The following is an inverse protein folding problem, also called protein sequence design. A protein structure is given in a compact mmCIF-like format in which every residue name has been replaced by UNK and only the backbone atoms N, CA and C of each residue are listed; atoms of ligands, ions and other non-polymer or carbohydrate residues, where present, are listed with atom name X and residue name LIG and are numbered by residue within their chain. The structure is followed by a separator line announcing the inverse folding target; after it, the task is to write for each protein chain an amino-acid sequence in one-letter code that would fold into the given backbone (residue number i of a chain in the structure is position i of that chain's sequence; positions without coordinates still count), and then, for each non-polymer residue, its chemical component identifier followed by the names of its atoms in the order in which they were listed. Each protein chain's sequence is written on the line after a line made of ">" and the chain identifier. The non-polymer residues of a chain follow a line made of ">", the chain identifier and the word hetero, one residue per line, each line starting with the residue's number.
data_IF_184240664233
#
_entry.id   IF_184240664233
#
_cell.length_a   1.000
_cell.length_b   1.000
_cell.length_c   1.000
_cell.angle_alpha   90.00
_cell.angle_beta   90.00
_cell.angle_gamma   90.00
#
_symmetry.space_group_name_H-M   'P 1'
#
loop_
_entity.id
_entity.type
_entity.pdbx_description
1 polymer ?
#
# COMPACT_ATOMS: atom_id res chain seq x y z
N UNK A 1 5.38 6.21 3.19
CA UNK A 1 4.25 6.79 4.18
C UNK A 1 4.11 8.10 4.32
N UNK A 2 3.13 8.91 4.00
CA UNK A 2 2.95 10.38 4.79
C UNK A 2 1.47 10.04 5.61
N UNK A 3 1.16 11.21 6.22
CA UNK A 3 0.19 11.03 7.45
C UNK A 3 0.09 12.97 7.36
N UNK A 4 -1.27 13.29 7.97
CA UNK A 4 -1.32 14.60 8.75
C UNK A 4 -2.38 14.09 9.71
N UNK A 5 -2.60 14.98 10.62
CA UNK A 5 -3.84 15.44 11.68
C UNK A 5 -4.89 16.04 11.15
N UNK A 6 -6.10 15.20 11.24
CA UNK A 6 -7.26 15.82 10.61
C UNK A 6 -8.52 16.10 11.65
N UNK A 7 -9.31 16.89 11.89
CA UNK A 7 -10.32 17.00 12.64
C UNK A 7 -11.35 15.72 12.39
N UNK A 8 -11.51 15.11 13.15
CA UNK A 8 -12.64 13.68 13.11
C UNK A 8 -13.39 14.09 14.58
N UNK A 9 -14.98 13.70 13.98
CA UNK A 9 -16.03 13.63 14.90
C UNK A 9 -15.84 12.40 15.87
N UNK A 10 -16.19 12.23 17.12
CA UNK A 10 -16.62 10.86 17.58
C UNK A 10 -15.33 10.98 18.97
N UNK A 11 -16.19 9.63 19.75
CA UNK A 11 -15.89 9.02 21.00
C UNK A 11 -14.02 9.39 21.69
N UNK A 12 -13.24 9.59 20.46
CA UNK A 12 -11.69 9.18 20.50
C UNK A 12 -11.34 10.68 20.68
N UNK A 13 -12.20 11.65 20.77
CA UNK A 13 -11.55 13.23 20.95
C UNK A 13 -11.52 14.03 19.49
N UNK A 14 -11.32 15.09 18.94
CA UNK A 14 -11.36 15.92 18.21
C UNK A 14 -10.68 15.72 17.02
N UNK A 15 -9.86 14.58 17.24
CA UNK A 15 -8.69 14.56 15.84
C UNK A 15 -8.16 13.31 15.94
N UNK A 16 -7.69 12.81 14.59
CA UNK A 16 -7.53 11.96 13.90
C UNK A 16 -6.13 12.03 13.29
N UNK A 17 -5.41 10.80 12.87
CA UNK A 17 -4.17 10.68 12.01
C UNK A 17 -4.63 10.49 10.65
N UNK A 18 -4.68 10.80 9.58
CA UNK A 18 -4.99 10.14 7.89
C UNK A 18 -3.95 10.25 7.17
N UNK A 19 -3.60 8.72 6.46
CA UNK A 19 -2.64 8.80 5.89
C UNK A 19 -2.93 9.36 4.65
N UNK A 20 -2.04 9.76 3.77
CA UNK A 20 -2.30 11.35 2.69
C UNK A 20 -1.38 10.06 1.68
N UNK A 21 -0.61 9.60 1.81
CA UNK A 21 0.42 8.85 0.67
C UNK A 21 0.42 7.37 0.72
N UNK A 22 1.21 6.61 0.25
CA UNK A 22 1.79 5.26 0.78
C UNK A 22 2.48 5.05 -0.52
N UNK A 23 3.90 4.40 -0.16
CA UNK A 23 4.54 3.61 -1.32
C UNK A 23 5.49 2.33 -0.55
N UNK A 24 5.09 1.02 -0.77
CA UNK A 24 5.52 0.31 -0.49
C UNK A 24 5.49 -1.18 -1.92
N UNK A 25 7.40 -0.43 -1.71
CA UNK A 25 7.90 -1.52 -2.53
C UNK A 25 8.65 -3.22 -2.33
N UNK A 26 8.60 -4.10 -2.77
CA UNK A 26 9.16 -5.47 -2.77
C UNK A 26 10.64 -5.04 -3.49
N UNK A 27 11.72 -5.14 -3.19
CA UNK A 27 13.10 -5.25 -4.12
C UNK A 27 13.68 -6.73 -3.74
N UNK A 28 14.45 -6.99 -4.93
CA UNK A 28 15.34 -8.17 -4.90
C UNK A 28 16.60 -7.53 -3.82
N UNK A 29 17.57 -9.08 -3.91
CA UNK A 29 18.60 -8.31 -2.83
C UNK A 29 19.65 -7.46 -3.69
N UNK A 30 19.57 -7.00 -4.46
CA UNK A 30 20.17 -5.63 -5.23
C UNK A 30 19.49 -4.22 -5.46
N UNK A 31 18.18 -4.43 -4.32
CA UNK A 31 17.98 -3.13 -4.32
C UNK A 31 17.10 -2.53 -5.76
N UNK A 32 16.80 -3.91 -6.31
CA UNK A 32 16.00 -3.16 -7.45
C UNK A 32 14.77 -3.46 -7.36
N UNK A 33 13.65 -2.33 -7.38
CA UNK A 33 12.20 -2.30 -7.24
C UNK A 33 11.81 -4.01 -7.96
N UNK A 34 11.08 -4.60 -7.66
CA UNK A 34 10.21 -6.13 -7.97
C UNK A 34 8.55 -5.35 -8.32
N UNK A 35 7.72 -4.67 -7.43
CA UNK A 35 6.89 -4.69 -7.57
C UNK A 35 6.59 -3.15 -6.43
N UNK A 36 5.45 -2.27 -6.64
CA UNK A 36 5.28 -1.65 -5.75
C UNK A 36 3.94 -0.99 -5.85
N UNK A 37 3.48 -1.22 -4.24
CA UNK A 37 1.81 -0.51 -4.28
C UNK A 37 2.16 1.21 -3.86
N UNK A 38 1.22 1.67 -4.88
CA UNK A 38 1.75 3.13 -4.33
C UNK A 38 0.15 4.35 -4.43
N UNK A 39 -0.07 4.88 -3.86
CA UNK A 39 -0.81 5.49 -3.81
C UNK A 39 -0.25 7.39 -3.54
N UNK A 40 -0.26 8.22 -4.34
CA UNK A 40 0.17 9.44 -4.29
C UNK A 40 0.02 10.88 -5.04
N UNK A 41 -1.74 10.92 -3.99
CA UNK A 41 -2.73 11.97 -5.17
C UNK A 41 -2.31 13.77 -5.53
N UNK A 42 -0.69 13.76 -4.51
CA UNK A 42 -0.41 15.18 -4.76
C UNK A 42 0.51 15.60 -6.34
N UNK A 43 0.79 13.97 -6.79
CA UNK A 43 1.41 13.87 -7.79
C UNK A 43 0.32 13.79 -9.39
N UNK A 44 -1.09 14.03 -9.47
CA UNK A 44 -1.90 13.97 -10.09
C UNK A 44 -2.42 12.52 -10.84
N UNK A 45 -1.91 11.39 -9.84
CA UNK A 45 -2.45 9.55 -9.92
C UNK A 45 -2.91 9.66 -8.77
N UNK A 46 -4.33 10.00 -8.93
CA UNK A 46 -5.46 9.76 -7.69
C UNK A 46 -5.79 8.62 -7.44
N UNK A 47 -5.72 7.30 -7.98
CA UNK A 47 -5.54 5.91 -7.42
C UNK A 47 -5.07 5.43 -7.01
N UNK A 48 -5.31 4.08 -5.89
CA UNK A 48 -4.05 3.41 -5.91
C UNK A 48 -3.70 2.85 -6.67
N UNK A 49 -2.37 2.24 -7.23
CA UNK A 49 -2.00 1.12 -7.92
C UNK A 49 -0.51 0.73 -7.83
N UNK A 50 -0.54 -0.46 -8.57
CA UNK A 50 0.56 -1.20 -8.68
C UNK A 50 1.75 -1.21 -10.01
N UNK A 51 3.31 -0.83 -9.60
CA UNK A 51 4.07 -1.05 -10.50
C UNK A 51 5.03 -2.34 -10.59
N UNK A 52 4.61 -2.92 -11.80
CA UNK A 52 5.29 -4.28 -12.16
C UNK A 52 6.59 -3.74 -12.50
N UNK A 53 7.76 -4.39 -12.06
CA UNK A 53 8.92 -4.43 -12.44
C UNK A 53 9.17 -5.76 -13.40
N UNK A 54 9.04 -5.78 -14.14
CA UNK A 54 9.65 -7.49 -14.63
C UNK A 54 10.87 -7.82 -15.53
N UNK A 55 11.45 -8.67 -15.00
CA UNK A 55 12.99 -8.61 -15.76
C UNK A 55 12.57 -9.31 -16.92
N UNK A 56 12.51 -8.97 -18.13
CA UNK A 56 12.15 -9.47 -19.24
C UNK A 56 13.63 -9.92 -20.09
N UNK A 57 13.96 -11.12 -20.36
CA UNK A 57 14.92 -11.35 -21.15
C UNK A 57 14.21 -11.08 -22.81
N UNK A 58 13.45 -10.76 -22.84
CA UNK A 58 12.35 -10.65 -24.04
C UNK A 58 11.60 -9.30 -24.05
N UNK A 59 11.85 -8.56 -24.97
CA UNK A 59 11.15 -7.48 -25.50
C UNK A 59 9.66 -7.77 -25.22
N UNK A 60 9.04 -6.86 -23.54
CA UNK A 60 8.26 -7.07 -23.72
C UNK A 60 6.83 -6.48 -24.72
N UNK A 61 5.71 -7.13 -25.30
CA UNK A 61 4.87 -6.55 -26.20
C UNK A 61 4.22 -5.20 -25.43
N UNK A 62 4.54 -5.34 -23.77
CA UNK A 62 4.05 -3.98 -23.12
C UNK A 62 4.92 -3.82 -22.05
N UNK A 63 5.01 -2.44 -22.24
CA UNK A 63 6.13 -1.81 -20.95
C UNK A 63 5.15 -1.79 -19.88
N UNK A 64 5.66 -2.54 -18.87
CA UNK A 64 5.02 -2.67 -17.42
C UNK A 64 5.49 -1.79 -16.78
N UNK A 65 6.57 -0.79 -16.65
CA UNK A 65 7.31 -0.39 -16.15
C UNK A 65 6.09 1.18 -15.94
N UNK A 66 5.52 1.33 -16.92
CA UNK A 66 4.87 2.53 -16.98
C UNK A 66 3.52 2.34 -16.99
N UNK A 67 3.14 1.12 -16.33
CA UNK A 67 1.60 1.11 -16.14
C UNK A 67 1.20 1.24 -14.71
N UNK A 68 0.02 2.06 -14.60
CA UNK A 68 -0.14 2.16 -12.96
C UNK A 68 -1.66 1.17 -13.04
N UNK A 69 -1.40 -0.32 -12.64
CA UNK A 69 -1.97 -0.91 -12.23
C UNK A 69 -3.11 -0.83 -11.55
N UNK A 70 -4.54 -0.60 -11.86
CA UNK A 70 -5.28 -0.18 -10.48
C UNK A 70 -5.52 -1.14 -9.57
N UNK A 71 -5.41 -0.49 -8.25
CA UNK A 71 -5.99 -1.08 -7.10
C UNK A 71 -6.66 -0.41 -6.15
N UNK A 72 -7.62 -0.66 -4.66
CA UNK A 72 -7.58 -0.53 -3.60
C UNK A 72 -6.60 0.51 -3.27
N UNK A 73 -6.78 0.89 -1.50
CA UNK A 73 -5.91 1.36 -0.70
C UNK A 73 -5.42 -0.09 -0.67
N UNK A 74 -4.03 -0.22 -0.01
CA UNK A 74 -3.49 -0.98 0.53
C UNK A 74 -2.80 -0.78 1.55
N UNK A 75 -3.09 -1.81 2.72
CA UNK A 75 -2.66 -1.48 4.08
C UNK A 75 -1.03 -1.98 4.07
N UNK A 76 -0.36 -1.21 5.19
CA UNK A 76 1.30 -2.21 5.37
C UNK A 76 1.13 -3.76 5.89
N UNK A 77 -0.13 -4.32 6.67
CA UNK A 77 -0.46 -5.43 6.81
C UNK A 77 -0.97 -6.01 6.33
N UNK A 78 -1.74 -5.74 4.90
CA UNK A 78 -1.65 -6.74 3.80
C UNK A 78 0.44 -7.13 2.89
N UNK A 79 0.49 -6.35 3.08
CA UNK A 79 1.95 -6.18 2.25
C UNK A 79 2.82 -7.20 3.17
N UNK A 80 2.73 -7.10 4.54
CA UNK A 80 3.44 -8.19 5.50
C UNK A 80 3.18 -9.10 5.32
N UNK A 81 1.60 -9.44 5.20
CA UNK A 81 1.34 -10.28 5.22
C UNK A 81 1.64 -11.64 3.66
N UNK A 82 1.72 -10.59 2.92
CA UNK A 82 2.24 -11.26 1.41
C UNK A 82 3.48 -11.70 1.41
N UNK A 83 4.10 -11.02 2.05
CA UNK A 83 5.77 -11.23 1.98
C UNK A 83 6.28 -12.51 3.12
N UNK A 84 5.11 -12.65 3.80
CA UNK A 84 5.41 -13.91 4.69
C UNK A 84 4.81 -15.28 3.45
N UNK A 85 3.36 -15.13 3.36
CA UNK A 85 2.39 -15.66 3.27
C UNK A 85 3.34 -16.70 1.35
N UNK A 86 3.23 -15.01 0.54
CA UNK A 86 3.63 -15.73 -1.13
C UNK A 86 5.02 -15.56 -1.08
N UNK A 87 5.79 -15.17 -0.43
CA UNK A 87 7.10 -14.87 -0.46
C UNK A 87 8.16 -15.13 0.53
N UNK A 88 7.69 -16.02 0.87
CA UNK A 88 8.24 -17.03 2.13
C UNK A 88 9.16 -16.45 3.24
N UNK A 89 8.90 -15.27 3.57
CA UNK A 89 9.56 -14.60 4.62
C UNK A 89 9.20 -15.00 5.75
N UNK A 90 10.55 -15.42 6.83
CA UNK A 90 10.28 -15.62 8.29
C UNK A 90 9.92 -14.50 8.89
N UNK A 91 9.18 -14.68 9.55
CA UNK A 91 8.35 -13.40 10.59
C UNK A 91 9.09 -13.99 12.01
N UNK A 92 9.54 -12.92 12.64
CA UNK A 92 10.47 -12.67 14.01
C UNK A 92 9.19 -13.52 15.02
N UNK A 93 8.15 -12.59 14.91
CA UNK A 93 6.81 -13.11 15.96
C UNK A 93 6.21 -13.90 15.23
N UNK A 94 6.54 -15.52 16.61
CA UNK A 94 5.10 -16.34 16.38
C UNK A 94 3.49 -15.99 15.96
N UNK A 95 3.08 -15.18 16.81
CA UNK A 95 1.50 -14.46 16.74
C UNK A 95 1.59 -13.30 15.56
N UNK A 96 2.23 -13.25 14.61
CA UNK A 96 2.28 -12.07 13.75
C UNK A 96 1.02 -12.48 12.69
N UNK A 97 0.23 -13.44 12.91
CA UNK A 97 -0.53 -13.32 12.10
C UNK A 97 -2.21 -12.23 12.85
N UNK A 98 -1.97 -12.98 14.06
CA UNK A 98 -2.88 -12.07 15.05
C UNK A 98 -2.51 -10.42 15.29
N UNK A 99 -1.26 -9.43 15.29
CA UNK A 99 -1.13 -8.80 14.66
C UNK A 99 -1.19 -7.88 13.64
N UNK A 100 -1.05 -8.46 12.22
CA UNK A 100 -1.67 -7.77 11.12
C UNK A 100 -3.04 -7.59 11.24
N UNK A 101 -3.99 -8.86 11.97
CA UNK A 101 -5.40 -8.85 11.85
C UNK A 101 -6.16 -8.12 12.27
N UNK A 102 -5.59 -7.87 13.73
CA UNK A 102 -5.99 -6.64 14.78
C UNK A 102 -6.08 -5.31 14.33
N UNK A 103 -4.20 -5.03 13.20
CA UNK A 103 -4.20 -3.80 12.98
C UNK A 103 -4.75 -3.22 11.76
N UNK A 104 -4.93 -4.47 10.99
CA UNK A 104 -5.83 -4.27 9.73
C UNK A 104 -6.79 -3.86 9.75
N UNK A 105 -7.82 -4.53 10.69
CA UNK A 105 -9.19 -4.44 11.16
C UNK A 105 -9.42 -2.89 11.53
N UNK A 106 -8.46 -2.03 12.51
CA UNK A 106 -8.72 -0.94 12.90
C UNK A 106 -8.23 -0.05 11.42
N UNK A 107 -6.87 -0.77 10.96
CA UNK A 107 -7.02 0.41 9.37
C UNK A 107 -8.22 0.56 8.82
N UNK A 108 -8.92 -0.91 8.31
CA UNK A 108 -10.36 -1.10 7.42
C UNK A 108 -11.32 -0.05 8.52
N UNK A 109 -11.58 -0.07 9.23
CA UNK A 109 -12.26 0.34 10.41
C UNK A 109 -12.26 2.15 10.06
N UNK A 110 -11.30 2.75 10.37
CA UNK A 110 -10.98 4.09 10.34
C UNK A 110 -10.39 4.91 9.34
N UNK A 111 -10.04 3.86 7.97
CA UNK A 111 -9.47 4.88 6.80
C UNK A 111 -11.03 5.15 5.89
N UNK A 112 -10.88 6.92 6.18
CA UNK A 112 -11.43 7.83 5.26
C UNK A 112 -10.77 7.44 3.83
N UNK A 113 -12.10 7.35 3.06
CA UNK A 113 -12.25 7.48 1.61
C UNK A 113 -12.48 9.15 1.22
N UNK A 114 -11.82 9.64 -0.03
CA UNK A 114 -12.49 10.26 -0.89
C UNK A 114 -11.97 9.63 -2.21
N UNK A 115 -12.96 9.44 -3.30
CA UNK A 115 -13.05 9.39 -3.95
C UNK A 115 -13.38 10.87 -4.49
N UNK A 116 -12.04 11.62 -5.58
CA UNK A 116 -12.04 12.51 -5.98
C UNK A 116 -12.96 12.10 -7.91
N UNK A 117 -13.75 11.91 -8.12
CA UNK A 117 -13.99 11.61 -9.64
C UNK A 117 -13.30 12.83 -10.26
N UNK A 118 -13.12 12.95 -11.53
CA UNK A 118 -12.53 14.06 -12.79
C UNK A 118 -13.87 14.15 -12.59
N UNK A 119 -14.04 15.48 -12.71
CA UNK A 119 -15.35 16.46 -13.33
C UNK A 119 -15.51 15.73 -14.41
#
# INVERSE_FOLDING_TARGET
>A
MQYKIVEADGDRGPYKVKMTSYRYGIEDRRGKEILSYDWHPNTGMLSPHLHLHVPTSIPPIVDFHKKHLPTGRVSIEQILRLTVEEFGVRPIRKDWGKILSDAQGQFEKWRTWHYCPKP
#
